data_IF_388506909552
#
_entry.id   IF_388506909552
#
_cell.length_a   1.000
_cell.length_b   1.000
_cell.length_c   1.000
_cell.angle_alpha   90.00
_cell.angle_beta   90.00
_cell.angle_gamma   90.00
#
_symmetry.space_group_name_H-M   'P 1'
#
loop_
_entity.id
_entity.type
_entity.pdbx_description
1 polymer ?
#
# COMPACT_ATOMS: atom_id res chain seq x y z
N UNK A 1 -18.27 -4.19 -7.58
CA UNK A 1 -17.25 -4.51 -7.30
C UNK A 1 -16.26 -3.50 -7.51
N UNK A 2 -15.20 -3.04 -6.64
CA UNK A 2 -14.20 -2.12 -6.48
C UNK A 2 -13.10 -3.10 -6.46
N UNK A 3 -11.84 -2.22 -7.27
CA UNK A 3 -10.09 -3.05 -7.30
C UNK A 3 -9.26 -2.06 -6.72
N UNK A 4 -8.80 -2.20 -5.80
CA UNK A 4 -8.42 -1.11 -5.00
C UNK A 4 -6.19 -1.32 -4.76
N UNK A 5 -5.33 -0.59 -4.82
CA UNK A 5 -4.28 -0.85 -4.29
C UNK A 5 -3.73 -0.90 -2.76
N UNK A 6 -3.51 -1.72 -2.34
CA UNK A 6 -2.99 -1.58 -0.85
C UNK A 6 -1.06 -1.69 -0.83
N UNK A 7 -0.70 -0.83 -1.81
CA UNK A 7 0.63 -0.96 -1.79
C UNK A 7 2.05 -2.12 -2.42
N UNK A 8 2.73 -2.00 -1.61
CA UNK A 8 3.84 -2.37 -2.10
C UNK A 8 4.89 -1.34 -2.71
N UNK A 9 4.70 -1.06 -4.13
CA UNK A 9 5.07 -0.35 -4.74
C UNK A 9 4.50 0.44 -6.31
N UNK A 10 4.77 1.19 -6.71
CA UNK A 10 3.36 1.85 -8.26
C UNK A 10 3.03 0.88 -8.90
N UNK A 11 3.99 -0.09 -9.58
CA UNK A 11 3.64 -0.99 -9.87
C UNK A 11 1.66 -1.72 -10.07
N UNK A 12 1.84 -1.68 -8.91
CA UNK A 12 -0.07 -2.41 -8.30
C UNK A 12 -0.81 -0.91 -8.91
N UNK A 13 -0.67 0.11 -8.78
CA UNK A 13 -1.41 1.41 -8.91
C UNK A 13 -1.30 1.63 -10.59
N UNK A 14 -0.18 1.57 -11.19
CA UNK A 14 -0.19 1.22 -12.79
C UNK A 14 -0.60 0.03 -13.59
N UNK A 15 -0.96 -1.00 -12.75
CA UNK A 15 -1.61 -2.22 -13.20
C UNK A 15 -3.51 -1.75 -12.88
N UNK A 16 -3.82 -1.17 -11.95
CA UNK A 16 -4.94 -0.93 -11.77
C UNK A 16 -6.02 0.13 -12.75
N UNK A 17 -4.99 1.09 -13.02
CA UNK A 17 -5.36 1.93 -14.03
C UNK A 17 -5.47 2.14 -15.13
N UNK A 18 -4.29 1.21 -15.70
CA UNK A 18 -4.21 0.38 -16.69
C UNK A 18 -5.50 -0.54 -17.60
N UNK A 19 -5.67 -1.66 -16.53
CA UNK A 19 -7.15 -2.31 -16.75
C UNK A 19 -8.15 -2.32 -16.00
N UNK A 20 -8.88 -1.29 -15.19
CA UNK A 20 -9.70 -1.80 -14.33
C UNK A 20 -10.35 0.30 -13.90
N UNK A 21 -10.05 0.65 -13.78
CA UNK A 21 -10.14 2.12 -13.36
C UNK A 21 -9.77 3.11 -12.82
N UNK A 22 -9.82 4.54 -12.72
CA UNK A 22 -9.27 5.30 -13.31
C UNK A 22 -9.15 6.40 -11.59
N UNK A 23 -9.66 5.68 -10.61
CA UNK A 23 -10.35 6.27 -9.04
C UNK A 23 -8.56 5.97 -8.46
N UNK A 24 -7.79 6.93 -7.94
CA UNK A 24 -6.64 6.92 -7.28
C UNK A 24 -7.00 6.78 -5.42
N UNK A 25 -6.27 5.96 -4.69
CA UNK A 25 -6.37 5.63 -3.44
C UNK A 25 -4.87 5.85 -2.91
N UNK A 26 -5.12 5.82 -1.46
CA UNK A 26 -3.49 6.54 -0.36
C UNK A 26 -2.54 5.66 -1.49
N UNK A 27 -2.70 4.42 -1.12
CA UNK A 27 -1.73 3.89 -1.45
C UNK A 27 -0.97 3.56 -2.76
N UNK A 28 -1.49 3.99 -3.94
CA UNK A 28 -1.54 3.82 -5.37
C UNK A 28 0.21 4.75 -5.81
N UNK A 29 0.85 5.31 -5.02
CA UNK A 29 1.68 5.78 -5.73
C UNK A 29 2.94 5.70 -4.31
N UNK A 30 2.82 4.69 -3.18
CA UNK A 30 3.32 4.61 -2.32
C UNK A 30 4.33 3.72 -2.10
N UNK A 31 5.68 2.93 -2.04
CA UNK A 31 6.12 2.02 -1.37
C UNK A 31 5.86 2.02 -0.35
N UNK A 32 5.80 0.66 0.69
CA UNK A 32 5.07 0.49 1.44
C UNK A 32 5.39 -0.73 2.36
N UNK A 33 5.89 -1.40 2.93
CA UNK A 33 5.73 -2.42 3.46
C UNK A 33 4.73 -2.50 4.51
N UNK A 34 4.46 -3.86 4.43
CA UNK A 34 2.95 -4.81 4.98
C UNK A 34 2.58 -3.99 6.09
N UNK A 35 3.42 -3.84 7.12
CA UNK A 35 3.66 -2.90 8.76
C UNK A 35 3.26 -1.84 8.75
N UNK A 36 3.41 -0.89 7.40
CA UNK A 36 2.47 0.18 7.19
C UNK A 36 1.08 0.29 7.01
N UNK A 37 0.83 -1.05 6.22
CA UNK A 37 -0.48 -0.97 5.56
C UNK A 37 -1.13 -1.04 6.67
N UNK A 38 -0.79 -1.90 7.50
CA UNK A 38 -1.23 -2.64 9.33
C UNK A 38 -1.45 -1.54 10.00
N UNK A 39 -0.62 -0.64 10.18
CA UNK A 39 -0.65 0.60 11.28
C UNK A 39 -1.37 1.59 10.83
N UNK A 40 -1.50 1.90 9.44
CA UNK A 40 -2.60 2.83 8.86
C UNK A 40 -3.60 2.66 9.33
N UNK A 41 -3.91 0.87 8.73
CA UNK A 41 -5.70 0.18 9.27
C UNK A 41 -6.11 0.35 10.43
N UNK A 42 -5.02 0.10 11.13
CA UNK A 42 -4.83 0.18 12.95
C UNK A 42 -4.95 1.25 13.60
N UNK A 43 -4.91 2.85 12.54
CA UNK A 43 -5.36 4.08 13.10
C UNK A 43 -6.05 4.96 12.53
N UNK A 44 -6.58 4.32 11.18
CA UNK A 44 -7.31 4.69 10.76
C UNK A 44 -6.55 6.24 9.52
N UNK A 45 -5.89 6.17 9.61
CA UNK A 45 -5.29 7.20 8.88
C UNK A 45 -3.46 7.52 8.79
N UNK A 46 -2.52 7.96 8.13
CA UNK A 46 -0.99 8.30 8.43
C UNK A 46 -1.34 9.58 7.79
N UNK A 47 -0.94 10.95 8.30
CA UNK A 47 -0.51 12.11 8.11
C UNK A 47 1.20 12.12 8.26
N UNK A 48 1.47 12.91 6.58
CA UNK A 48 2.37 13.75 6.34
C UNK A 48 2.87 14.70 7.44
N UNK A 49 3.96 14.76 8.29
CA UNK A 49 4.26 15.49 9.17
C UNK A 49 5.72 16.12 8.63
N UNK A 50 6.44 16.68 9.66
CA UNK A 50 7.48 17.20 9.51
C UNK A 50 8.23 16.69 9.89
N UNK A 51 9.66 16.12 9.20
CA UNK A 51 10.31 15.17 9.66
C UNK A 51 11.67 15.85 9.84
N UNK A 52 12.29 15.50 11.22
CA UNK A 52 13.58 16.35 11.21
C UNK A 52 15.04 15.22 10.30
N UNK A 53 14.33 14.30 9.85
CA UNK A 53 15.39 13.59 9.32
C UNK A 53 14.58 12.42 7.98
N UNK A 54 14.13 13.64 6.85
CA UNK A 54 14.15 13.21 5.78
C UNK A 54 15.42 12.74 5.29
N UNK A 55 15.26 11.47 5.12
CA UNK A 55 17.29 11.23 4.24
C UNK A 55 16.78 10.73 3.07
N UNK A 56 17.30 10.96 1.78
CA UNK A 56 17.23 10.97 0.56
C UNK A 56 17.47 8.95 0.72
N UNK A 57 16.46 8.39 -0.26
CA UNK A 57 16.81 6.49 0.08
C UNK A 57 17.29 6.96 -1.33
N UNK A 58 17.33 7.32 -1.96
CA UNK A 58 18.05 6.98 -3.61
C UNK A 58 18.16 8.67 -4.18
N UNK A 59 19.41 8.65 -4.91
CA UNK A 59 20.38 9.23 -5.77
C UNK A 59 20.13 9.07 -6.85
N UNK A 60 19.52 8.98 -8.00
CA UNK A 60 19.29 9.06 -9.16
C UNK A 60 19.35 10.82 -9.60
N UNK A 61 20.38 11.32 -10.26
CA UNK A 61 20.47 12.82 -10.57
C UNK A 61 19.19 13.84 -10.66
N UNK A 62 18.07 13.12 -10.73
CA UNK A 62 16.67 13.88 -11.08
C UNK A 62 15.81 13.86 -10.59
N UNK A 63 15.74 12.74 -9.06
CA UNK A 63 14.60 12.21 -8.04
C UNK A 63 14.78 11.96 -7.06
N UNK A 64 14.04 12.73 -6.27
CA UNK A 64 14.36 13.13 -4.60
C UNK A 64 12.95 11.88 -3.93
N UNK A 65 13.83 11.49 -3.15
CA UNK A 65 12.46 10.36 -2.64
C UNK A 65 12.68 10.38 -1.25
N UNK A 66 11.53 10.56 -0.46
CA UNK A 66 11.47 10.87 0.47
C UNK A 66 10.84 9.54 1.37
N UNK A 67 11.47 9.30 2.83
CA UNK A 67 10.96 8.09 3.53
C UNK A 67 9.98 8.77 4.63
N UNK A 68 8.43 8.14 4.81
CA UNK A 68 8.02 8.43 6.24
C UNK A 68 8.47 6.84 6.61
N UNK A 69 8.40 7.34 7.88
CA UNK A 69 8.81 6.52 9.17
C UNK A 69 7.54 6.77 10.14
N UNK A 70 6.20 6.46 9.52
CA UNK A 70 5.47 6.34 10.85
C UNK A 70 5.94 5.26 12.29
N UNK A 71 6.83 6.25 12.88
CA UNK A 71 6.46 5.83 14.70
C UNK A 71 5.80 4.92 14.61
N UNK A 72 5.77 3.37 14.74
CA UNK A 72 4.68 2.66 15.60
C UNK A 72 5.11 2.97 16.73
N UNK A 73 4.27 3.46 17.58
CA UNK A 73 4.22 4.04 18.57
C UNK A 73 3.62 2.62 19.66
N UNK A 74 4.43 1.81 20.06
CA UNK A 74 3.86 0.70 20.86
C UNK A 74 4.61 -0.24 20.92
N UNK A 75 5.10 -0.82 19.80
CA UNK A 75 5.50 -1.69 19.14
C UNK A 75 6.91 -1.61 18.41
N UNK A 76 8.22 -2.21 19.59
CA UNK A 76 9.46 -1.68 18.98
C UNK A 76 9.86 -2.55 17.82
N UNK A 77 8.86 -4.32 17.41
CA UNK A 77 9.38 -4.66 16.71
C UNK A 77 8.96 -4.22 15.25
N UNK A 78 7.75 -3.71 14.87
CA UNK A 78 6.81 -2.91 14.10
C UNK A 78 7.96 -1.75 13.47
N UNK A 79 8.74 -2.07 11.91
CA UNK A 79 9.21 -0.69 11.37
C UNK A 79 8.07 -0.84 10.20
N UNK A 80 7.48 0.08 10.49
CA UNK A 80 6.55 0.37 9.53
C UNK A 80 7.45 1.88 8.68
N UNK A 81 7.33 1.35 7.05
CA UNK A 81 8.08 2.34 6.54
C UNK A 81 6.91 2.50 5.08
N UNK A 82 7.27 3.91 4.59
CA UNK A 82 6.53 3.67 3.31
C UNK A 82 7.64 5.47 2.57
N UNK A 83 7.00 4.96 1.49
CA UNK A 83 8.19 5.79 0.33
C UNK A 83 7.67 6.63 -0.76
N UNK A 84 7.42 7.71 -1.10
CA UNK A 84 6.10 8.27 -2.40
C UNK A 84 7.57 8.85 -3.21
N UNK A 85 7.65 8.25 -4.60
CA UNK A 85 8.26 7.70 -5.27
C UNK A 85 8.22 8.53 -6.64
N UNK A 86 6.65 8.85 -6.93
CA UNK A 86 6.05 9.62 -8.14
C UNK A 86 5.48 11.02 -7.78
N UNK A 87 5.09 11.51 -6.53
CA UNK A 87 4.51 12.62 -6.01
C UNK A 87 5.16 13.45 -6.37
N UNK A 88 5.35 14.86 -7.71
CA UNK A 88 5.83 16.06 -7.49
C UNK A 88 5.93 16.82 -6.71
N UNK A 89 4.86 16.66 -5.84
CA UNK A 89 5.17 17.26 -3.96
C UNK A 89 6.07 16.82 -3.46
N UNK A 90 7.14 15.91 -3.76
CA UNK A 90 7.93 15.62 -2.83
C UNK A 90 9.46 15.74 -3.78
N UNK A 91 9.53 16.66 -4.46
CA UNK A 91 10.73 16.66 -5.14
C UNK A 91 12.07 16.99 -4.48
N UNK A 92 11.90 17.77 -3.57
CA UNK A 92 13.19 18.47 -2.55
C UNK A 92 12.78 18.59 -1.08
N UNK A 93 13.38 18.71 -0.28
CA UNK A 93 12.92 18.54 1.23
C UNK A 93 12.15 20.15 1.55
N UNK A 94 12.48 21.40 0.97
CA UNK A 94 11.86 22.70 0.93
C UNK A 94 10.72 22.12 0.35
N UNK A 95 10.59 22.18 -0.69
CA UNK A 95 9.37 21.70 -1.75
C UNK A 95 8.19 20.71 -0.44
N UNK A 96 8.90 19.44 -0.34
CA UNK A 96 8.31 18.94 0.55
C UNK A 96 7.44 19.58 1.92
N UNK A 97 8.50 20.40 2.84
CA UNK A 97 7.98 20.87 3.97
C UNK A 97 6.34 21.95 3.25
N UNK A 98 7.09 23.21 2.81
CA UNK A 98 6.00 23.66 1.88
C UNK A 98 4.80 23.52 1.60
N UNK A 99 4.82 22.54 0.98
CA UNK A 99 3.37 21.82 0.72
C UNK A 99 2.58 20.54 1.56
N UNK A 100 3.28 20.53 2.61
CA UNK A 100 2.75 19.53 3.94
C UNK A 100 1.20 19.76 3.80
N UNK A 101 0.80 20.82 3.70
CA UNK A 101 -0.56 21.03 4.06
C UNK A 101 -1.36 20.97 2.61
N UNK A 102 -1.40 20.61 1.43
CA UNK A 102 -1.73 20.24 -0.03
C UNK A 102 -1.35 18.52 0.08
N UNK A 103 -0.62 18.37 0.52
CA UNK A 103 -0.50 16.76 0.64
C UNK A 103 -0.97 16.15 1.70
N UNK A 104 -1.31 16.61 3.06
CA UNK A 104 -2.45 16.34 3.94
C UNK A 104 -3.88 16.15 3.32
N UNK A 105 -4.63 17.54 2.49
CA UNK A 105 -5.80 17.23 2.07
C UNK A 105 -6.10 16.64 0.96
N UNK A 106 -4.57 16.25 0.14
CA UNK A 106 -4.96 15.39 -1.10
C UNK A 106 -4.76 14.03 -0.55
N UNK A 107 -4.30 13.42 1.02
CA UNK A 107 -4.82 12.09 0.89
C UNK A 107 -5.36 12.00 2.21
N UNK A 108 -5.87 12.81 2.51
CA UNK A 108 -7.45 12.78 3.33
C UNK A 108 -7.99 12.87 2.26
N UNK A 109 -8.94 13.73 1.12
CA UNK A 109 -9.51 12.84 0.10
C UNK A 109 -9.61 11.46 0.11
N UNK A 110 -8.54 10.96 -0.68
CA UNK A 110 -8.06 9.79 -1.06
C UNK A 110 -8.09 8.67 0.46
N UNK A 111 -8.36 9.00 1.53
CA UNK A 111 -8.34 8.20 2.60
C UNK A 111 -9.76 7.81 2.66
N UNK A 112 -10.89 9.37 2.84
CA UNK A 112 -11.97 9.43 2.76
C UNK A 112 -12.98 8.47 1.76
N UNK A 113 -11.98 8.38 0.67
CA UNK A 113 -12.66 7.73 -0.71
C UNK A 113 -12.61 5.79 -0.21
N UNK A 114 -10.79 5.72 0.35
CA UNK A 114 -11.22 4.10 0.30
C UNK A 114 -11.83 3.65 1.64
N UNK A 115 -12.07 4.78 2.29
CA UNK A 115 -13.12 4.47 3.65
C UNK A 115 -14.55 4.21 3.05
N UNK A 116 -14.77 5.32 2.27
CA UNK A 116 -16.17 5.19 1.95
C UNK A 116 -16.30 4.28 1.17
N UNK A 117 -15.67 3.49 0.50
CA UNK A 117 -15.57 2.44 -0.29
C UNK A 117 -15.83 1.33 0.37
N UNK A 118 -14.88 0.69 1.42
CA UNK A 118 -14.50 -0.26 2.77
C UNK A 118 -15.80 -0.41 3.48
N UNK A 119 -17.02 0.72 3.53
CA UNK A 119 -17.59 0.68 4.13
C UNK A 119 -19.13 0.64 3.28
N UNK A 120 -19.30 0.37 1.89
CA UNK A 120 -20.24 -0.16 1.56
C UNK A 120 -20.30 -1.83 1.37
N UNK A 121 -21.53 -1.74 1.31
CA UNK A 121 -21.97 -3.16 0.89
C UNK A 121 -21.92 -4.12 -0.29
N UNK A 122 -20.50 -3.99 -0.65
CA UNK A 122 -20.18 -4.47 -1.89
C UNK A 122 -19.07 -5.06 -1.90
N UNK A 123 -18.85 -6.05 -3.13
CA UNK A 123 -17.26 -6.62 -3.41
C UNK A 123 -16.12 -5.67 -3.37
N UNK A 124 -15.38 -5.72 -3.03
CA UNK A 124 -13.83 -5.05 -3.19
C UNK A 124 -12.86 -6.13 -3.37
N UNK A 125 -11.72 -6.04 -3.90
CA UNK A 125 -10.67 -6.65 -4.63
C UNK A 125 -9.78 -5.33 -3.78
N UNK A 126 -8.62 -6.10 -2.93
CA UNK A 126 -7.37 -5.42 -2.46
C UNK A 126 -6.30 -6.08 -2.80
N UNK A 127 -5.54 -5.63 -3.81
CA UNK A 127 -4.30 -5.85 -4.51
C UNK A 127 -3.20 -5.23 -3.84
N UNK A 128 -2.13 -6.15 -3.50
CA UNK A 128 -0.52 -6.17 -2.82
C UNK A 128 0.21 -6.57 -4.22
N UNK A 129 1.42 -6.05 -3.61
CA UNK A 129 2.61 -6.95 -4.37
C UNK A 129 3.19 -7.13 -3.14
N UNK A 130 4.30 -8.21 -3.41
CA UNK A 130 5.30 -8.68 -2.54
C UNK A 130 6.26 -7.72 -2.57
N UNK A 131 7.04 -7.33 -1.47
CA UNK A 131 8.14 -6.50 -1.47
C UNK A 131 9.26 -7.55 -2.15
N UNK A 132 9.78 -7.07 -3.07
CA UNK A 132 11.13 -7.50 -3.69
C UNK A 132 12.53 -7.30 -3.00
N UNK A 133 13.30 -7.68 -3.39
CA UNK A 133 14.95 -8.14 -2.51
C UNK A 133 15.44 -6.69 -3.00
N UNK A 134 15.31 -6.20 -3.88
CA UNK A 134 15.64 -5.11 -4.70
C UNK A 134 15.45 -3.62 -4.39
N UNK A 135 14.52 -3.82 -3.51
CA UNK A 135 13.69 -1.99 -3.72
C UNK A 135 14.28 -1.93 -2.33
N UNK A 136 15.58 -1.44 -1.67
CA UNK A 136 16.66 -1.08 -0.54
C UNK A 136 16.17 -0.14 0.05
N UNK A 137 15.12 1.14 -0.50
CA UNK A 137 14.90 1.85 0.17
C UNK A 137 13.23 1.98 1.00
N UNK A 138 12.59 0.99 1.07
CA UNK A 138 11.94 0.50 2.03
C UNK A 138 12.59 -0.67 3.41
N UNK A 139 12.69 -0.12 4.50
CA UNK A 139 13.05 -1.41 5.67
C UNK A 139 12.30 -2.21 5.38
N UNK A 140 13.44 -3.45 5.14
CA UNK A 140 13.40 -5.12 5.18
C UNK A 140 12.31 -5.72 6.25
N UNK A 141 11.17 -5.27 6.00
CA UNK A 141 10.11 -6.01 6.70
C UNK A 141 8.96 -6.70 5.51
N UNK A 142 9.42 -7.81 5.60
CA UNK A 142 9.04 -8.53 4.62
C UNK A 142 7.55 -9.19 4.82
N UNK A 143 6.72 -9.10 3.69
CA UNK A 143 4.90 -9.64 3.69
C UNK A 143 5.26 -10.87 4.27
N UNK A 144 4.48 -11.77 5.25
CA UNK A 144 4.53 -13.04 5.61
C UNK A 144 2.97 -13.61 5.53
N UNK A 145 2.95 -14.76 5.67
CA UNK A 145 1.13 -15.45 6.07
C UNK A 145 0.88 -14.80 7.11
N UNK A 146 1.41 -14.25 8.23
CA UNK A 146 1.10 -13.98 9.78
C UNK A 146 0.37 -12.48 9.24
N UNK A 147 1.23 -11.81 8.95
CA UNK A 147 0.85 -10.39 8.57
C UNK A 147 -0.18 -10.20 7.78
N UNK A 148 -0.22 -10.90 6.43
CA UNK A 148 -1.26 -10.51 5.35
C UNK A 148 -2.40 -11.45 5.78
N UNK A 149 -2.16 -12.63 6.54
CA UNK A 149 -4.09 -13.22 7.65
C UNK A 149 -4.23 -11.70 8.44
N UNK A 150 -3.41 -11.58 9.61
CA UNK A 150 -3.47 -9.95 10.65
C UNK A 150 -4.43 -9.32 9.79
N UNK A 151 -4.10 -8.87 8.79
CA UNK A 151 -4.60 -7.50 7.84
C UNK A 151 -5.89 -7.67 7.49
N UNK A 152 -6.05 -9.25 6.57
CA UNK A 152 -6.86 -9.77 5.99
C UNK A 152 -8.53 -9.84 6.95
N UNK A 153 -8.13 -10.18 8.53
CA UNK A 153 -8.85 -10.09 9.44
C UNK A 153 -9.04 -8.92 10.22
N UNK A 154 -8.07 -8.11 10.35
CA UNK A 154 -7.61 -6.79 10.67
C UNK A 154 -9.53 -5.74 9.78
N UNK A 155 -9.35 -5.98 8.56
CA UNK A 155 -10.22 -5.34 7.45
C UNK A 155 -11.45 -5.58 7.84
N UNK A 156 -11.48 -7.25 7.67
CA UNK A 156 -13.07 -7.97 7.81
C UNK A 156 -13.49 -7.56 9.25
N UNK A 157 -13.05 -7.08 9.85
CA UNK A 157 -13.64 -7.12 11.62
C UNK A 157 -14.02 -5.78 11.13
N UNK A 158 -13.15 -4.59 10.47
CA UNK A 158 -13.27 -3.20 10.09
C UNK A 158 -14.10 -2.58 10.07
N UNK A 159 -15.01 -3.00 8.48
CA UNK A 159 -15.32 -2.63 7.49
C UNK A 159 -16.11 -3.69 7.04
N UNK A 160 -17.62 -2.86 6.51
CA UNK A 160 -18.80 -3.71 6.06
C UNK A 160 -18.45 -4.45 4.69
N UNK A 161 -17.77 -3.98 3.75
CA UNK A 161 -17.28 -4.59 2.67
C UNK A 161 -17.00 -5.89 2.38
N UNK A 162 -17.29 -7.13 1.37
CA UNK A 162 -17.02 -8.49 1.29
C UNK A 162 -15.19 -8.33 1.27
N UNK A 163 -14.16 -8.27 1.80
CA UNK A 163 -13.19 -7.60 1.42
C UNK A 163 -12.46 -9.40 0.76
N UNK A 164 -11.39 -8.78 -0.74
CA UNK A 164 -10.62 -10.48 -0.80
C UNK A 164 -9.62 -9.41 -1.17
N UNK A 165 -8.27 -10.48 -0.57
CA UNK A 165 -6.99 -9.83 -0.65
C UNK A 165 -6.40 -10.50 -1.67
N UNK A 166 -6.42 -9.95 -3.01
CA UNK A 166 -4.97 -10.55 -3.81
C UNK A 166 -3.82 -9.95 -4.16
N UNK A 167 -2.67 -11.17 -3.97
CA UNK A 167 -1.19 -10.89 -4.02
C UNK A 167 -0.52 -11.39 -5.09
N UNK A 168 0.30 -10.70 -5.38
CA UNK A 168 0.84 -10.95 -6.66
C UNK A 168 2.85 -11.18 -5.87
N UNK A 169 3.06 -12.39 -5.83
CA UNK A 169 4.36 -12.80 -5.33
C UNK A 169 4.97 -13.40 -6.66
N UNK A 170 5.83 -13.14 -7.09
CA UNK A 170 6.95 -13.32 -8.19
C UNK A 170 8.32 -14.02 -7.53
N UNK A 171 7.97 -14.00 -6.81
CA UNK A 171 9.53 -15.10 -6.02
C UNK A 171 8.88 -16.04 -4.72
N UNK A 172 7.64 -16.50 -4.91
CA UNK A 172 6.86 -17.68 -4.09
C UNK A 172 7.74 -17.49 -2.76
N UNK A 173 7.34 -16.61 -2.32
CA UNK A 173 7.66 -16.45 -0.53
C UNK A 173 6.32 -16.21 0.32
N UNK A 174 5.25 -16.61 -0.11
CA UNK A 174 3.74 -16.84 0.37
C UNK A 174 3.98 -18.14 0.16
N UNK A 175 3.65 -18.83 1.51
CA UNK A 175 2.95 -20.37 1.38
C UNK A 175 1.10 -20.42 1.05
N UNK A 176 0.81 -20.62 -0.08
CA UNK A 176 -0.34 -20.62 -0.29
C UNK A 176 -1.63 -21.15 0.57
N UNK A 177 -0.76 -22.87 1.17
CA UNK A 177 -1.60 -23.44 2.16
C UNK A 177 -1.73 -22.91 3.32
N UNK A 178 -1.27 -21.88 3.53
CA UNK A 178 -1.20 -21.24 5.34
C UNK A 178 -1.69 -19.71 4.88
N UNK A 179 -2.84 -19.95 4.18
CA UNK A 179 -3.23 -18.10 4.29
C UNK A 179 -5.03 -18.67 4.34
N UNK A 180 -6.08 -17.32 4.76
CA UNK A 180 -7.35 -16.77 4.60
C UNK A 180 -7.38 -17.37 3.42
N UNK A 181 -8.82 -17.99 3.67
CA UNK A 181 -9.83 -18.05 2.25
C UNK A 181 -10.37 -17.10 1.01
N UNK A 182 -10.22 -15.72 1.65
CA UNK A 182 -10.20 -14.75 1.28
C UNK A 182 -9.51 -13.94 0.68
N UNK A 183 -8.03 -14.75 0.55
CA UNK A 183 -6.78 -14.00 0.53
C UNK A 183 -6.45 -15.38 -0.95
N UNK A 184 -5.72 -15.02 -2.27
CA UNK A 184 -5.76 -15.40 -3.43
C UNK A 184 -4.31 -14.60 -3.86
N UNK A 185 -2.92 -16.09 -3.93
CA UNK A 185 -1.38 -15.32 -4.41
C UNK A 185 -1.43 -15.73 -5.90
N UNK A 186 -0.77 -14.87 -6.87
CA UNK A 186 -0.58 -14.89 -8.36
C UNK A 186 0.71 -14.82 -8.30
N UNK A 187 1.45 -15.82 -9.33
CA UNK A 187 2.84 -15.53 -9.46
C UNK A 187 2.87 -14.26 -10.55
N UNK A 188 2.16 -13.60 -10.93
CA UNK A 188 2.57 -12.20 -11.40
C UNK A 188 1.08 -11.44 -11.89
N UNK A 189 1.16 -10.49 -12.28
CA UNK A 189 0.55 -9.42 -13.05
C UNK A 189 -1.05 -10.03 -14.21
N UNK A 190 0.06 -10.70 -14.76
CA UNK A 190 -0.73 -11.16 -15.78
C UNK A 190 -1.70 -12.12 -15.72
N UNK A 191 -1.18 -13.20 -14.41
CA UNK A 191 -2.14 -14.46 -13.99
C UNK A 191 -3.32 -13.63 -13.28
N UNK A 192 -2.67 -12.82 -12.27
CA UNK A 192 -3.75 -12.05 -11.91
C UNK A 192 -4.67 -11.49 -12.48
N UNK A 193 -4.42 -10.62 -13.55
CA UNK A 193 -5.66 -9.91 -14.50
C UNK A 193 -6.91 -10.81 -15.19
N UNK A 194 -6.02 -12.19 -15.89
CA UNK A 194 -6.66 -13.69 -16.56
C UNK A 194 -7.74 -13.92 -15.58
N UNK A 195 -7.17 -14.11 -14.34
CA UNK A 195 -8.34 -15.16 -13.04
C UNK A 195 -9.68 -13.71 -13.33
N UNK A 196 -9.04 -12.65 -12.87
CA UNK A 196 -10.27 -10.78 -12.82
C UNK A 196 -11.45 -11.01 -13.65
N UNK A 197 -10.72 -11.17 -15.25
CA UNK A 197 -11.33 -11.08 -16.39
C UNK A 197 -12.39 -12.66 -16.09
N UNK A 198 -12.11 -13.49 -15.46
CA UNK A 198 -12.74 -14.86 -16.09
C UNK A 198 -13.54 -15.10 -14.74
N UNK A 199 -13.53 -14.37 -13.59
CA UNK A 199 -14.27 -14.62 -12.58
C UNK A 199 -15.33 -13.38 -12.50
N UNK A 200 -14.96 -12.04 -13.01
CA UNK A 200 -16.01 -11.34 -12.55
C UNK A 200 -16.31 -10.53 -13.84
#
# INVERSE_FOLDING_TARGET
MKIISIGCNCDVGFFIKKNFNREYYPFDWIWSNIDFVINTFERDYFEFTECEKLNPVWEPPNQHTYIFNNNCKGDKERICSAVSVHDADFQTQTQYISNIPLINEKYTRRFKRLYDALNQDEDIILIRKVLDKTQGAVKKNFDTNEKINYLSELLSKKFKAKISIFIVDNEGRINKNNISNNIKVFNSFNGLRLFIKSAF
#
